data_IF_586738502862
#
_entry.id   IF_586738502862
#
_cell.length_a   1.000
_cell.length_b   1.000
_cell.length_c   1.000
_cell.angle_alpha   90.00
_cell.angle_beta   90.00
_cell.angle_gamma   90.00
#
_symmetry.space_group_name_H-M   'P 1'
#
loop_
_entity.id
_entity.type
_entity.pdbx_description
1 polymer ?
#
# COMPACT_ATOMS: atom_id res chain seq x y z
N UNK A 1 -12.24 42.98 -72.12
CA UNK A 1 -12.71 41.28 -71.88
C UNK A 1 -11.18 41.12 -70.97
N UNK A 2 -11.31 40.65 -69.28
CA UNK A 2 -10.71 39.52 -68.97
C UNK A 2 -11.08 39.92 -67.25
N UNK A 3 -12.09 39.07 -67.01
CA UNK A 3 -12.48 38.72 -65.36
C UNK A 3 -11.26 38.26 -64.65
N UNK A 4 -10.73 38.20 -63.75
CA UNK A 4 -9.80 37.67 -63.04
C UNK A 4 -10.67 37.12 -61.58
N UNK A 5 -10.97 35.82 -61.30
CA UNK A 5 -11.80 35.58 -60.61
C UNK A 5 -10.28 35.23 -59.27
N UNK A 6 -11.06 35.90 -58.14
CA UNK A 6 -10.61 35.61 -56.71
C UNK A 6 -11.43 34.52 -56.25
N UNK A 7 -10.12 33.82 -55.98
CA UNK A 7 -9.90 32.78 -55.48
C UNK A 7 -9.99 32.77 -53.92
N UNK A 8 -10.64 32.34 -52.96
CA UNK A 8 -11.12 32.38 -51.36
C UNK A 8 -10.35 30.85 -50.91
N UNK A 9 -8.98 31.05 -50.60
CA UNK A 9 -8.71 30.21 -50.14
C UNK A 9 -9.18 30.03 -48.50
N UNK A 10 -10.01 29.03 -48.68
CA UNK A 10 -10.12 28.62 -47.25
C UNK A 10 -9.91 27.55 -46.39
N UNK A 11 -8.72 27.76 -45.47
CA UNK A 11 -7.53 26.99 -45.28
C UNK A 11 -8.66 26.28 -43.50
N UNK A 12 -9.03 25.55 -44.24
CA UNK A 12 -9.10 24.55 -43.33
C UNK A 12 -8.71 23.63 -42.61
N UNK A 13 -8.47 24.52 -41.48
CA UNK A 13 -7.70 23.79 -40.26
C UNK A 13 -8.72 22.49 -39.69
N UNK A 14 -8.08 21.33 -39.90
CA UNK A 14 -8.29 20.13 -39.53
C UNK A 14 -7.36 20.08 -38.12
N UNK A 15 -8.46 21.03 -37.12
CA UNK A 15 -7.84 20.37 -35.36
C UNK A 15 -8.39 18.82 -35.67
N UNK A 16 -7.33 18.05 -35.71
CA UNK A 16 -7.84 16.57 -35.45
C UNK A 16 -8.02 16.68 -33.53
N UNK A 17 -8.39 16.14 -33.12
CA UNK A 17 -8.58 15.98 -31.58
C UNK A 17 -7.97 14.84 -31.53
N UNK A 18 -6.99 14.64 -31.28
CA UNK A 18 -6.17 12.94 -30.99
C UNK A 18 -6.39 13.35 -29.63
N UNK A 19 -7.46 12.30 -28.91
CA UNK A 19 -7.65 11.77 -27.53
C UNK A 19 -6.40 11.57 -27.06
N UNK A 20 -6.03 12.08 -25.88
CA UNK A 20 -5.00 12.33 -25.13
C UNK A 20 -4.61 10.53 -24.25
N UNK A 21 -3.93 10.55 -23.54
CA UNK A 21 -3.47 8.88 -22.84
C UNK A 21 -4.22 8.91 -22.11
N UNK A 22 -4.31 9.64 -21.09
CA UNK A 22 -5.19 9.97 -20.09
C UNK A 22 -6.26 9.64 -20.12
N UNK A 23 -7.34 9.93 -21.67
CA UNK A 23 -8.57 9.70 -22.18
C UNK A 23 -8.63 8.33 -23.08
N UNK A 24 -7.39 7.52 -23.09
CA UNK A 24 -7.65 6.38 -23.83
C UNK A 24 -7.34 5.37 -22.89
N UNK A 25 -6.70 6.02 -21.87
CA UNK A 25 -6.43 5.34 -20.67
C UNK A 25 -8.12 4.75 -20.08
N UNK A 26 -8.72 5.95 -19.48
CA UNK A 26 -10.09 5.84 -19.05
C UNK A 26 -11.04 5.10 -19.84
N UNK A 27 -10.83 5.19 -20.76
CA UNK A 27 -11.90 4.35 -22.14
C UNK A 27 -11.04 3.01 -22.21
N UNK A 28 -10.00 2.91 -22.24
CA UNK A 28 -9.81 1.30 -21.76
C UNK A 28 -10.40 0.94 -20.24
N UNK A 29 -10.16 1.26 -19.01
CA UNK A 29 -10.17 1.17 -17.70
C UNK A 29 -11.88 1.08 -17.50
N UNK A 30 -13.05 2.06 -18.12
CA UNK A 30 -14.33 1.58 -18.26
C UNK A 30 -15.14 0.43 -18.94
N UNK A 31 -16.12 -0.36 -18.90
CA UNK A 31 -16.74 -1.47 -19.03
C UNK A 31 -18.03 -0.48 -19.07
N UNK A 32 -18.57 -0.94 -20.44
CA UNK A 32 -20.55 -0.98 -20.60
C UNK A 32 -21.32 -2.55 -20.24
N UNK A 33 -22.13 -2.49 -19.29
CA UNK A 33 -22.49 -3.95 -19.00
C UNK A 33 -22.80 -4.92 -20.00
N UNK A 34 -22.81 -4.33 -21.88
CA UNK A 34 -23.25 -5.15 -22.63
C UNK A 34 -21.92 -5.66 -23.29
N UNK A 35 -20.95 -4.72 -23.26
CA UNK A 35 -19.23 -4.72 -23.70
C UNK A 35 -18.56 -6.48 -23.74
N UNK A 36 -18.52 -6.73 -25.02
CA UNK A 36 -17.40 -7.72 -25.14
C UNK A 36 -16.04 -7.89 -24.66
N UNK A 37 -15.52 -8.29 -23.86
CA UNK A 37 -14.13 -8.22 -23.61
C UNK A 37 -13.15 -8.66 -24.33
N UNK A 38 -11.78 -7.73 -24.90
CA UNK A 38 -11.20 -7.58 -26.10
C UNK A 38 -11.97 -6.68 -27.43
N UNK A 39 -13.09 -6.17 -27.00
CA UNK A 39 -13.58 -5.11 -28.07
C UNK A 39 -12.40 -3.79 -28.42
N UNK A 40 -11.88 -3.80 -26.77
CA UNK A 40 -10.86 -2.08 -26.85
C UNK A 40 -9.05 -2.51 -27.32
N UNK A 41 -9.05 -3.89 -27.89
CA UNK A 41 -7.68 -4.12 -28.46
C UNK A 41 -7.09 -2.63 -29.54
N UNK A 42 -8.17 -2.35 -30.24
CA UNK A 42 -7.32 -0.95 -30.81
C UNK A 42 -7.25 0.26 -30.21
N UNK A 43 -7.68 0.36 -29.09
CA UNK A 43 -7.89 1.41 -28.51
C UNK A 43 -6.36 1.15 -27.46
N UNK A 44 -5.89 -0.16 -27.12
CA UNK A 44 -4.19 -0.22 -26.79
C UNK A 44 -3.94 -0.05 -27.51
N UNK A 45 -3.66 -0.92 -28.65
CA UNK A 45 -2.24 -0.41 -29.59
C UNK A 45 -2.37 0.47 -30.30
N UNK A 46 -3.08 1.63 -30.06
CA UNK A 46 -3.06 3.21 -30.45
C UNK A 46 -2.88 3.74 -29.26
N UNK A 47 -3.19 3.48 -27.87
CA UNK A 47 -2.50 3.69 -26.59
C UNK A 47 -0.72 3.30 -26.61
N UNK A 48 -0.19 1.87 -27.18
CA UNK A 48 1.25 1.86 -27.67
C UNK A 48 1.72 2.39 -28.68
N UNK A 49 1.01 3.16 -29.78
CA UNK A 49 2.08 3.91 -30.57
C UNK A 49 2.35 5.15 -30.04
N UNK A 50 1.46 5.58 -28.91
CA UNK A 50 1.73 6.63 -28.53
C UNK A 50 2.61 6.67 -27.60
N UNK A 51 2.61 5.53 -26.30
CA UNK A 51 3.57 5.92 -25.41
C UNK A 51 3.96 3.78 -25.50
N UNK A 52 5.16 3.70 -26.48
CA UNK A 52 5.09 2.19 -26.21
C UNK A 52 5.11 1.43 -25.02
N UNK A 53 5.24 1.66 -24.17
CA UNK A 53 5.50 0.66 -22.38
C UNK A 53 4.56 1.35 -21.72
N UNK A 54 3.25 1.58 -22.42
CA UNK A 54 1.67 2.20 -21.48
C UNK A 54 1.08 0.92 -21.00
N UNK A 55 1.53 0.70 -19.45
CA UNK A 55 1.14 -0.32 -18.71
C UNK A 55 -0.29 -0.43 -18.67
N UNK A 56 -1.40 0.22 -18.70
CA UNK A 56 -2.59 -0.13 -18.98
C UNK A 56 -3.52 -0.87 -20.07
N UNK A 57 -2.45 -0.38 -21.55
CA UNK A 57 -2.32 -1.07 -22.77
C UNK A 57 -1.65 -2.52 -22.70
N UNK A 58 -0.61 -2.95 -22.01
CA UNK A 58 -0.21 -3.80 -22.21
C UNK A 58 -1.15 -5.09 -21.00
N UNK A 59 -1.25 -4.32 -19.69
CA UNK A 59 -1.75 -5.22 -19.26
C UNK A 59 -3.32 -5.69 -19.68
N UNK A 60 -3.84 -4.77 -20.29
CA UNK A 60 -5.30 -5.11 -21.22
C UNK A 60 -5.00 -6.58 -22.22
N UNK A 61 -4.34 -6.07 -22.71
CA UNK A 61 -4.27 -7.28 -24.20
C UNK A 61 -3.69 -8.53 -23.46
N UNK A 62 -2.67 -8.50 -22.73
CA UNK A 62 -1.82 -9.82 -22.14
C UNK A 62 -3.48 -10.63 -21.40
N UNK A 63 -4.44 -9.80 -20.55
CA UNK A 63 -5.27 -10.35 -20.34
C UNK A 63 -6.16 -10.89 -21.27
N UNK A 64 -6.65 -10.15 -22.16
CA UNK A 64 -7.34 -10.57 -23.15
C UNK A 64 -6.68 -11.68 -24.18
N UNK A 65 -5.36 -11.79 -24.08
CA UNK A 65 -4.46 -12.81 -24.83
C UNK A 65 -4.75 -13.95 -24.07
N UNK A 66 -4.52 -13.71 -22.51
CA UNK A 66 -4.29 -15.34 -21.43
C UNK A 66 -6.11 -15.83 -21.64
N UNK A 67 -6.90 -14.72 -21.31
CA UNK A 67 -8.46 -15.11 -21.22
C UNK A 67 -8.91 -16.10 -22.27
N UNK A 68 -8.27 -15.88 -23.65
CA UNK A 68 -8.73 -16.30 -25.24
C UNK A 68 -7.89 -17.97 -25.38
N UNK A 69 -6.97 -18.24 -24.19
CA UNK A 69 -5.73 -18.68 -24.49
C UNK A 69 -4.75 -19.03 -25.90
N UNK A 70 -4.55 -17.30 -26.12
CA UNK A 70 -3.82 -16.98 -26.79
C UNK A 70 -2.02 -16.42 -26.62
N UNK A 71 -1.67 -17.75 -25.81
CA UNK A 71 -0.24 -17.06 -25.06
C UNK A 71 0.72 -16.96 -25.94
N UNK A 72 0.81 -17.48 -27.38
CA UNK A 72 1.66 -16.75 -28.51
C UNK A 72 1.48 -15.72 -28.42
N UNK A 73 0.76 -14.83 -28.65
CA UNK A 73 0.15 -13.29 -29.29
C UNK A 73 0.96 -12.68 -27.79
N UNK A 74 1.10 -13.17 -25.95
CA UNK A 74 1.59 -12.49 -25.21
C UNK A 74 3.46 -12.25 -26.10
N UNK A 75 3.80 -13.80 -26.20
CA UNK A 75 4.76 -13.72 -26.59
C UNK A 75 4.96 -12.94 -27.22
N UNK A 76 4.76 -12.94 -28.48
CA UNK A 76 4.94 -11.83 -29.83
C UNK A 76 5.04 -10.46 -29.37
N UNK A 77 4.13 -9.81 -28.69
CA UNK A 77 3.89 -8.70 -27.79
C UNK A 77 5.18 -8.33 -27.15
N UNK A 78 5.77 -9.11 -26.32
CA UNK A 78 6.59 -8.96 -25.46
C UNK A 78 7.75 -8.63 -26.10
N UNK A 79 8.10 -9.41 -26.97
CA UNK A 79 8.95 -9.94 -27.78
C UNK A 79 9.48 -8.42 -28.86
N UNK A 80 8.27 -7.92 -29.13
CA UNK A 80 8.10 -6.40 -30.13
C UNK A 80 8.45 -5.22 -28.90
N UNK A 81 7.89 -5.35 -27.66
CA UNK A 81 7.96 -4.63 -26.82
C UNK A 81 9.66 -4.27 -26.95
N UNK A 82 10.06 -5.55 -26.16
CA UNK A 82 11.67 -5.59 -25.99
C UNK A 82 12.94 -5.21 -27.00
N UNK A 83 11.97 -5.59 -28.19
CA UNK A 83 13.05 -5.33 -29.86
C UNK A 83 13.27 -3.53 -29.30
N UNK A 84 12.11 -3.00 -29.36
CA UNK A 84 11.50 -1.57 -29.27
C UNK A 84 12.42 -0.31 -28.47
N UNK A 85 12.25 -1.73 -27.18
CA UNK A 85 13.11 -0.79 -26.07
C UNK A 85 14.29 -1.48 -25.43
N UNK A 86 15.60 -1.56 -26.29
CA UNK A 86 16.52 -2.87 -25.74
C UNK A 86 17.30 -2.59 -24.76
N UNK A 87 16.91 -1.22 -24.10
CA UNK A 87 17.71 -0.02 -22.77
C UNK A 87 16.84 -0.22 -21.64
N UNK A 88 15.57 -0.71 -22.27
CA UNK A 88 14.59 -0.52 -20.73
C UNK A 88 14.66 -2.02 -20.05
N UNK A 89 14.55 -1.84 -18.68
CA UNK A 89 13.86 -3.01 -17.65
C UNK A 89 12.26 -2.79 -18.32
N UNK A 90 11.70 -1.99 -17.92
CA UNK A 90 9.97 -1.93 -17.94
C UNK A 90 9.32 -3.21 -19.20
N UNK A 91 9.64 -3.54 -20.29
CA UNK A 91 9.24 -4.88 -20.61
C UNK A 91 9.26 -5.96 -19.59
N UNK A 92 10.43 -6.27 -19.03
CA UNK A 92 10.73 -7.43 -18.37
C UNK A 92 9.83 -7.59 -17.22
N UNK A 93 9.83 -6.40 -16.09
CA UNK A 93 9.34 -6.38 -15.40
C UNK A 93 8.10 -6.56 -15.59
N UNK A 94 7.34 -5.51 -16.41
CA UNK A 94 5.67 -5.64 -16.58
C UNK A 94 5.40 -7.15 -17.23
N UNK A 95 6.25 -8.01 -17.75
CA UNK A 95 6.15 -8.87 -17.95
C UNK A 95 5.88 -10.22 -16.94
N UNK A 96 6.76 -10.22 -15.91
CA UNK A 96 7.05 -10.61 -14.72
C UNK A 96 6.19 -10.29 -13.70
N UNK A 97 5.82 -9.50 -13.36
CA UNK A 97 4.44 -9.19 -12.31
C UNK A 97 3.24 -10.03 -12.59
N UNK A 98 2.84 -9.89 -11.13
CA UNK A 98 1.91 -11.33 -11.01
C UNK A 98 0.76 -11.81 -11.69
N UNK A 99 0.23 -10.34 -12.16
CA UNK A 99 -1.17 -10.28 -12.87
C UNK A 99 -0.68 -10.97 -14.42
N UNK A 100 0.15 -10.41 -15.05
CA UNK A 100 0.93 -10.53 -16.54
C UNK A 100 1.35 -12.17 -16.54
N UNK A 101 2.13 -12.14 -15.47
CA UNK A 101 3.05 -13.63 -15.12
C UNK A 101 1.44 -14.79 -15.35
N UNK A 102 0.90 -14.62 -14.13
CA UNK A 102 -0.43 -15.54 -14.57
C UNK A 102 -1.37 -15.52 -15.47
N UNK A 103 -1.47 -14.89 -16.46
CA UNK A 103 -2.29 -14.49 -17.80
C UNK A 103 -1.36 -15.32 -19.12
N UNK A 104 0.24 -15.22 -18.97
CA UNK A 104 1.39 -15.57 -19.58
C UNK A 104 1.46 -16.89 -19.46
N UNK A 105 0.83 -17.51 -18.13
CA UNK A 105 1.20 -18.83 -17.79
C UNK A 105 2.72 -18.91 -17.39
N UNK A 106 3.57 -17.69 -16.98
CA UNK A 106 4.88 -17.90 -16.74
C UNK A 106 4.86 -18.68 -15.22
N UNK A 107 5.59 -19.43 -14.98
CA UNK A 107 6.23 -20.20 -13.56
C UNK A 107 7.31 -19.59 -12.99
N UNK A 108 7.75 -19.39 -11.89
CA UNK A 108 8.80 -18.72 -11.46
C UNK A 108 9.86 -18.58 -11.75
N UNK A 109 10.67 -19.49 -12.22
CA UNK A 109 11.72 -19.66 -12.65
C UNK A 109 11.79 -18.24 -14.18
N UNK A 110 10.74 -18.64 -14.72
CA UNK A 110 10.73 -18.30 -15.94
C UNK A 110 10.51 -16.59 -15.57
N UNK A 111 9.66 -16.22 -14.46
CA UNK A 111 9.25 -14.41 -13.85
C UNK A 111 10.79 -14.39 -13.23
N UNK A 112 11.44 -15.18 -12.34
CA UNK A 112 12.87 -14.89 -12.07
C UNK A 112 14.06 -14.43 -13.49
N UNK A 113 14.15 -15.04 -14.17
CA UNK A 113 14.92 -14.91 -15.14
C UNK A 113 14.36 -13.55 -16.18
N UNK A 114 12.91 -13.11 -16.33
CA UNK A 114 13.27 -11.74 -17.08
C UNK A 114 12.99 -11.32 -15.92
N UNK A 115 13.14 -11.06 -14.73
CA UNK A 115 13.55 -9.97 -13.51
C UNK A 115 15.38 -9.79 -13.72
N UNK A 116 16.15 -11.00 -13.73
CA UNK A 116 17.42 -10.89 -13.82
C UNK A 116 17.50 -10.06 -15.05
N UNK A 117 16.90 -10.23 -16.44
CA UNK A 117 17.50 -9.27 -17.27
C UNK A 117 16.89 -7.96 -17.02
N UNK A 118 15.88 -7.71 -16.06
CA UNK A 118 15.53 -6.73 -15.56
C UNK A 118 16.78 -5.79 -14.93
N UNK A 119 17.50 -6.49 -13.80
CA UNK A 119 18.02 -6.38 -13.18
C UNK A 119 19.29 -6.11 -13.50
N UNK A 120 19.81 -6.49 -14.93
CA UNK A 120 20.94 -6.16 -15.63
C UNK A 120 20.92 -5.04 -16.22
N UNK A 121 19.80 -4.34 -17.18
CA UNK A 121 19.60 -3.77 -17.51
C UNK A 121 19.85 -2.37 -16.30
N UNK A 122 19.35 -2.30 -15.15
CA UNK A 122 19.23 -1.29 -14.28
C UNK A 122 19.42 -2.15 -12.90
N UNK A 123 20.37 -2.22 -12.73
CA UNK A 123 20.74 -2.54 -11.05
C UNK A 123 20.80 -1.89 -10.10
N UNK A 124 20.08 -0.78 -10.33
CA UNK A 124 19.92 0.00 -8.73
C UNK A 124 17.66 -0.22 -8.87
N UNK A 125 17.58 -1.19 -10.11
CA UNK A 125 15.79 -0.52 -10.15
C UNK A 125 15.04 -1.55 -8.64
N UNK A 126 14.71 -0.44 -7.91
CA UNK A 126 14.03 -0.80 -6.74
C UNK A 126 12.73 -2.16 -7.11
N UNK A 127 11.81 -1.70 -8.04
CA UNK A 127 11.20 -2.96 -8.56
C UNK A 127 11.83 -4.36 -8.89
N UNK A 128 12.32 -4.03 -10.13
CA UNK A 128 12.88 -5.77 -9.96
C UNK A 128 13.63 -6.23 -9.24
N UNK A 129 14.43 -5.89 -7.99
CA UNK A 129 15.66 -6.19 -6.92
C UNK A 129 14.29 -6.36 -5.74
N UNK A 130 13.22 -6.28 -5.63
CA UNK A 130 12.53 -6.24 -4.49
C UNK A 130 11.60 -7.96 -5.18
N UNK A 131 11.30 -7.82 -6.57
CA UNK A 131 10.54 -8.84 -6.97
C UNK A 131 11.18 -9.89 -6.95
N UNK A 132 12.71 -9.64 -7.24
CA UNK A 132 13.66 -11.03 -7.32
C UNK A 132 13.38 -11.61 -5.60
N UNK A 133 14.02 -10.33 -4.77
CA UNK A 133 13.87 -11.06 -3.37
C UNK A 133 12.27 -12.05 -2.81
N UNK A 134 11.56 -10.99 -3.23
CA UNK A 134 10.22 -12.08 -3.07
C UNK A 134 9.73 -12.96 -3.65
N UNK A 135 10.31 -13.22 -5.09
CA UNK A 135 10.20 -14.24 -5.77
C UNK A 135 11.12 -15.55 -4.78
N UNK A 136 12.06 -15.49 -4.39
CA UNK A 136 12.80 -15.79 -3.89
C UNK A 136 12.61 -16.50 -2.38
N UNK A 137 12.13 -15.51 -2.22
CA UNK A 137 11.31 -15.95 -0.34
C UNK A 137 9.87 -17.15 -0.66
N UNK A 138 9.18 -16.70 -1.62
CA UNK A 138 8.18 -17.22 -2.21
C UNK A 138 8.49 -19.01 -2.07
N UNK A 139 9.32 -18.87 -3.18
CA UNK A 139 9.62 -20.20 -3.32
C UNK A 139 10.53 -20.93 -2.02
N UNK A 140 11.08 -20.11 -1.43
CA UNK A 140 11.64 -20.62 0.23
C UNK A 140 10.54 -20.85 1.53
N UNK A 141 9.25 -20.07 0.90
CA UNK A 141 8.25 -20.71 1.84
C UNK A 141 7.33 -22.04 1.16
N UNK A 142 7.45 -22.10 -0.07
CA UNK A 142 6.67 -22.77 -0.72
C UNK A 142 7.58 -24.02 -0.63
N UNK A 143 8.63 -24.26 -0.74
CA UNK A 143 9.23 -25.64 -0.50
C UNK A 143 9.11 -25.84 0.57
N UNK A 144 9.64 -25.24 1.76
CA UNK A 144 9.68 -25.31 3.32
C UNK A 144 8.21 -26.16 3.41
N UNK A 145 7.25 -26.08 3.26
CA UNK A 145 5.93 -26.62 3.29
C UNK A 145 5.87 -27.67 2.08
N UNK A 146 6.44 -28.09 1.68
CA UNK A 146 6.33 -29.17 0.71
C UNK A 146 6.56 -30.92 1.48
N UNK A 147 5.64 -31.59 1.26
CA UNK A 147 6.13 -32.42 1.77
C UNK A 147 7.38 -33.75 1.06
N UNK A 148 7.85 -32.53 -0.09
CA UNK A 148 9.11 -32.87 -0.98
C UNK A 148 9.94 -32.22 -0.62
N UNK A 149 11.64 -33.52 -1.36
CA UNK A 149 12.76 -32.91 -0.78
C UNK A 149 13.09 -31.38 -0.85
N UNK A 150 13.49 -30.95 0.29
CA UNK A 150 13.67 -29.77 0.92
C UNK A 150 15.84 -29.42 0.03
N UNK A 151 15.46 -29.05 -0.95
CA UNK A 151 16.85 -29.13 -1.32
C UNK A 151 17.31 -28.13 -2.15
N UNK A 152 16.75 -27.09 -2.08
CA UNK A 152 16.95 -25.36 -2.30
C UNK A 152 16.78 -24.27 -1.43
N UNK A 153 16.67 -25.13 -0.29
CA UNK A 153 16.19 -23.91 0.52
C UNK A 153 17.21 -23.19 0.62
N UNK A 154 18.48 -23.29 0.85
CA UNK A 154 19.58 -22.70 0.98
C UNK A 154 19.58 -21.60 -0.08
N UNK A 155 19.44 -21.81 -1.03
CA UNK A 155 19.99 -21.08 -2.42
C UNK A 155 18.63 -20.55 -3.12
N UNK A 156 17.34 -20.45 -2.53
CA UNK A 156 16.46 -19.44 -2.22
C UNK A 156 16.56 -18.27 -1.35
N UNK A 157 16.88 -18.48 0.08
CA UNK A 157 17.06 -18.29 1.17
C UNK A 157 18.67 -17.27 0.95
N UNK A 158 19.63 -17.54 0.25
CA UNK A 158 20.69 -17.04 0.07
C UNK A 158 20.25 -15.54 -1.33
N UNK A 159 19.70 -16.37 -2.25
CA UNK A 159 19.19 -15.23 -3.13
C UNK A 159 18.22 -14.33 -2.54
N UNK A 160 17.01 -14.63 -2.19
CA UNK A 160 16.26 -13.52 -0.99
C UNK A 160 16.88 -12.58 -0.19
N UNK A 161 17.96 -13.12 0.76
CA UNK A 161 18.51 -12.29 1.19
C UNK A 161 19.18 -11.29 0.73
N UNK A 162 19.90 -11.58 -0.24
CA UNK A 162 20.55 -11.03 -1.33
C UNK A 162 20.37 -9.74 -1.72
N UNK A 163 19.29 -10.21 -2.63
CA UNK A 163 18.62 -8.84 -2.96
C UNK A 163 17.67 -8.27 -1.96
N UNK A 164 17.26 -8.17 -0.64
CA UNK A 164 16.85 -7.82 0.39
C UNK A 164 17.68 -7.25 1.01
N UNK A 165 18.94 -7.22 1.53
CA UNK A 165 19.98 -6.53 1.65
C UNK A 165 20.38 -5.65 0.75
N UNK A 166 20.69 -5.87 -0.81
CA UNK A 166 20.29 -5.08 -1.97
C UNK A 166 20.06 -3.86 -1.42
N UNK A 167 18.43 -3.60 -1.67
CA UNK A 167 17.58 -2.72 -1.14
C UNK A 167 17.88 -2.10 0.22
N UNK A 168 18.35 -2.67 1.26
CA UNK A 168 18.42 -2.09 2.57
C UNK A 168 19.87 -1.44 2.43
N UNK A 169 20.76 -1.41 1.20
CA UNK A 169 21.88 -0.82 1.12
C UNK A 169 21.82 0.35 0.32
N UNK A 170 20.81 0.71 -1.00
CA UNK A 170 20.61 1.18 -1.57
C UNK A 170 19.61 2.47 -0.15
N UNK A 171 18.54 1.91 0.21
CA UNK A 171 17.71 3.03 0.88
C UNK A 171 17.78 2.19 2.28
N UNK A 172 17.90 3.16 3.20
CA UNK A 172 17.53 2.51 4.57
C UNK A 172 16.01 2.46 4.99
N UNK A 173 15.17 2.97 4.63
CA UNK A 173 13.59 2.71 4.22
C UNK A 173 13.32 1.60 4.56
N UNK A 174 13.82 0.59 3.36
CA UNK A 174 13.56 -0.67 3.40
C UNK A 174 13.50 -1.25 3.90
N UNK A 175 14.53 -0.92 5.03
CA UNK A 175 14.94 -1.24 6.45
C UNK A 175 13.72 -2.03 7.24
N UNK A 176 13.11 -1.01 7.38
CA UNK A 176 11.42 -1.24 8.63
C UNK A 176 10.62 -2.39 7.99
N UNK A 177 10.74 -2.33 6.67
CA UNK A 177 9.79 -3.62 6.02
C UNK A 177 10.27 -4.69 5.73
N UNK A 178 11.58 -5.13 5.32
CA UNK A 178 12.68 -5.89 4.85
C UNK A 178 13.32 -6.92 6.09
N UNK A 179 13.15 -6.07 7.41
CA UNK A 179 13.75 -6.98 8.53
C UNK A 179 12.85 -8.20 9.08
N UNK A 180 11.57 -8.50 9.03
CA UNK A 180 10.88 -9.27 9.05
C UNK A 180 11.69 -10.61 7.97
N UNK A 181 11.50 -10.30 6.67
CA UNK A 181 11.65 -11.61 5.86
C UNK A 181 13.28 -11.62 6.11
N UNK A 182 14.08 -10.84 6.53
CA UNK A 182 15.80 -10.71 6.50
C UNK A 182 15.55 -11.83 7.98
N UNK A 183 14.90 -11.53 9.12
CA UNK A 183 15.14 -11.67 10.59
C UNK A 183 14.84 -13.33 10.29
N UNK A 184 13.66 -13.95 9.76
CA UNK A 184 13.09 -15.22 9.72
C UNK A 184 14.32 -15.93 8.73
N UNK A 185 14.92 -15.56 7.62
CA UNK A 185 15.87 -16.35 6.86
C UNK A 185 17.49 -16.55 7.49
N UNK A 186 17.40 -15.22 8.63
CA UNK A 186 18.78 -15.17 8.93
C UNK A 186 18.32 -16.31 10.23
N UNK A 187 17.88 -16.38 10.52
CA UNK A 187 17.51 -17.36 11.60
C UNK A 187 17.15 -19.05 11.24
N UNK A 188 16.69 -19.39 9.69
CA UNK A 188 17.13 -20.32 9.21
C UNK A 188 18.55 -20.62 8.78
N UNK A 189 19.00 -19.61 8.67
CA UNK A 189 20.81 -20.14 8.34
C UNK A 189 21.68 -20.12 9.22
N UNK A 190 21.01 -20.16 10.41
CA UNK A 190 21.78 -19.89 11.50
C UNK A 190 22.80 -18.99 11.98
N UNK A 191 22.22 -17.82 10.83
CA UNK A 191 23.41 -16.60 11.23
C UNK A 191 23.17 -15.59 12.36
N UNK A 192 23.14 -15.90 13.50
CA UNK A 192 23.32 -14.72 14.79
C UNK A 192 23.79 -13.68 14.32
N UNK A 193 24.86 -12.79 14.27
CA UNK A 193 24.77 -11.90 13.61
C UNK A 193 24.16 -11.46 12.90
N UNK A 194 23.66 -12.13 11.91
CA UNK A 194 22.99 -11.03 10.61
C UNK A 194 21.91 -11.02 11.08
N UNK A 195 21.62 -11.75 11.88
CA UNK A 195 19.75 -12.02 13.30
C UNK A 195 19.56 -10.81 13.67
N UNK A 196 20.49 -10.92 14.76
CA UNK A 196 20.87 -9.46 15.44
C UNK A 196 21.08 -8.28 14.92
N UNK A 197 21.51 -7.99 13.74
CA UNK A 197 21.91 -6.28 12.71
C UNK A 197 20.52 -6.63 12.62
N UNK A 198 19.71 -7.62 11.74
CA UNK A 198 18.17 -7.07 11.12
C UNK A 198 17.49 -6.54 12.18
N UNK A 199 17.47 -7.14 13.56
CA UNK A 199 16.38 -7.09 14.62
C UNK A 199 16.89 -5.79 15.24
N UNK A 200 17.81 -5.37 15.29
CA UNK A 200 18.33 -4.05 15.31
C UNK A 200 17.99 -2.67 14.29
N UNK A 201 16.96 -2.97 13.11
CA UNK A 201 16.78 -2.05 12.46
C UNK A 201 15.41 -1.10 13.22
N UNK A 202 15.28 0.27 13.46
CA UNK A 202 14.84 0.66 14.53
C UNK A 202 13.56 1.81 13.35
N UNK A 203 14.31 1.58 12.25
CA UNK A 203 13.66 2.87 11.09
C UNK A 203 12.25 3.07 11.42
N UNK A 204 11.36 3.80 11.31
CA UNK A 204 10.00 4.08 11.28
C UNK A 204 10.00 5.38 9.62
N UNK A 205 9.79 4.94 8.78
CA UNK A 205 9.33 5.99 7.34
C UNK A 205 8.34 6.00 7.12
N UNK A 206 7.27 5.58 7.91
CA UNK A 206 5.80 5.94 7.63
C UNK A 206 4.89 6.47 9.00
N UNK A 207 3.88 7.03 9.09
CA UNK A 207 3.09 7.47 10.21
C UNK A 207 3.09 6.78 11.21
N UNK A 208 2.62 5.55 10.80
CA UNK A 208 2.91 4.35 12.10
C UNK A 208 4.01 3.74 11.86
N UNK A 209 4.52 2.78 13.32
CA UNK A 209 5.57 1.65 12.98
C UNK A 209 5.00 0.50 12.32
N UNK A 210 5.48 0.09 11.25
CA UNK A 210 4.94 -0.97 10.53
C UNK A 210 4.82 -2.26 11.84
N UNK A 211 5.58 -2.39 12.60
CA UNK A 211 6.07 -3.56 13.32
C UNK A 211 4.76 -3.65 14.00
N UNK A 212 4.02 -2.60 14.31
CA UNK A 212 2.58 -2.16 15.22
C UNK A 212 1.14 -3.22 14.40
N UNK A 213 1.85 -3.02 12.84
CA UNK A 213 0.38 -3.49 12.01
C UNK A 213 0.57 -5.03 11.29
N UNK A 214 2.19 -5.77 11.57
CA UNK A 214 2.21 -6.53 10.64
C UNK A 214 1.80 -7.99 11.39
N UNK A 215 0.95 -7.96 12.93
CA UNK A 215 0.51 -9.13 13.48
C UNK A 215 0.81 -10.04 12.62
N UNK A 216 2.11 -10.73 13.28
CA UNK A 216 2.59 -12.17 12.54
C UNK A 216 2.44 -12.81 14.08
N UNK A 217 1.82 -14.42 13.56
CA UNK A 217 2.36 -15.34 15.17
C UNK A 217 3.41 -15.06 15.69
N UNK A 218 3.21 -15.02 17.02
CA UNK A 218 4.88 -15.73 17.87
C UNK A 218 6.09 -16.12 17.33
N UNK A 219 5.69 -17.27 17.21
CA UNK A 219 6.58 -17.93 16.51
C UNK A 219 7.48 -17.79 14.93
N UNK A 220 6.93 -16.60 14.20
CA UNK A 220 6.99 -16.20 13.22
C UNK A 220 8.58 -15.93 12.48
N UNK A 221 9.36 -15.65 13.55
CA UNK A 221 11.04 -16.10 13.14
C UNK A 221 11.65 -17.29 12.83
N UNK A 222 11.08 -18.05 13.67
CA UNK A 222 11.22 -19.90 13.00
C UNK A 222 10.40 -20.81 12.64
N UNK A 223 9.11 -20.14 12.82
CA UNK A 223 8.03 -20.83 11.70
C UNK A 223 8.37 -20.34 10.57
N UNK A 224 9.02 -21.51 9.83
CA UNK A 224 9.44 -20.87 7.95
C UNK A 224 8.42 -21.49 6.99
N UNK A 225 6.87 -21.80 7.64
CA UNK A 225 5.99 -21.93 6.91
C UNK A 225 4.59 -20.53 7.20
N UNK A 226 5.46 -19.64 7.57
CA UNK A 226 4.69 -18.44 7.87
C UNK A 226 5.42 -17.16 6.91
N UNK A 227 4.36 -16.87 5.70
CA UNK A 227 4.97 -15.71 5.23
C UNK A 227 4.81 -14.52 5.25
N UNK A 228 6.14 -14.01 5.97
CA UNK A 228 5.84 -12.89 6.81
C UNK A 228 5.41 -11.29 5.98
N UNK A 229 5.50 -11.54 4.96
CA UNK A 229 5.44 -10.39 3.47
C UNK A 229 3.34 -10.31 3.51
N UNK A 230 2.98 -11.30 3.09
CA UNK A 230 2.00 -11.64 2.76
C UNK A 230 1.03 -13.19 3.14
N UNK A 231 0.67 -12.75 4.51
CA UNK A 231 0.53 -13.57 5.64
C UNK A 231 -0.95 -13.90 5.71
N UNK A 232 -1.47 -15.36 5.77
CA UNK A 232 -2.78 -15.37 5.59
C UNK A 232 -3.44 -16.61 6.76
N UNK A 233 -3.94 -15.91 7.47
CA UNK A 233 -4.24 -17.08 9.22
C UNK A 233 -5.74 -18.03 8.20
N UNK A 234 -5.75 -19.28 8.11
CA UNK A 234 -6.13 -20.08 7.77
C UNK A 234 -7.36 -19.91 9.05
N UNK A 235 -6.79 -20.18 9.93
CA UNK A 235 -8.13 -20.36 11.19
C UNK A 235 -8.67 -18.55 11.31
N UNK A 236 -8.15 -17.82 11.17
CA UNK A 236 -8.95 -16.56 11.31
C UNK A 236 -9.33 -15.66 10.33
N UNK A 237 -9.24 -16.30 8.99
CA UNK A 237 -9.85 -15.73 7.80
C UNK A 237 -9.35 -14.18 7.82
N UNK A 238 -7.97 -13.73 8.24
CA UNK A 238 -7.03 -12.49 8.20
C UNK A 238 -6.00 -12.84 7.45
N UNK A 239 -5.87 -11.52 6.64
CA UNK A 239 -4.38 -11.06 5.85
C UNK A 239 -3.64 -10.29 6.50
N UNK A 240 -2.62 -10.42 7.40
CA UNK A 240 -1.84 -9.51 7.43
C UNK A 240 -0.38 -9.73 7.26
N UNK A 241 0.81 -9.44 7.93
CA UNK A 241 1.93 -9.09 7.40
C UNK A 241 2.77 -7.82 6.64
N UNK A 242 3.44 -7.95 6.21
CA UNK A 242 4.21 -6.35 5.95
C UNK A 242 3.09 -5.84 4.53
N UNK A 243 2.78 -6.60 3.60
CA UNK A 243 2.32 -5.91 2.47
C UNK A 243 0.75 -5.74 2.89
N UNK A 244 -0.17 -6.25 4.01
CA UNK A 244 -1.15 -6.04 4.43
C UNK A 244 -1.26 -4.71 5.57
N UNK A 245 -0.22 -4.48 6.36
CA UNK A 245 0.02 -3.52 7.33
C UNK A 245 0.36 -2.27 6.53
N UNK A 246 1.56 -1.99 4.98
CA UNK A 246 1.64 -1.09 4.38
C UNK A 246 0.24 -0.47 3.71
N UNK A 247 -0.41 -1.54 3.30
CA UNK A 247 -1.70 -0.95 2.68
C UNK A 247 -2.44 -0.70 3.65
N UNK A 248 -2.79 -0.90 4.40
CA UNK A 248 -3.44 0.68 6.07
C UNK A 248 -2.62 1.52 6.40
N UNK A 249 -1.71 0.92 6.62
CA UNK A 249 -1.13 2.33 6.56
C UNK A 249 -0.96 3.28 5.78
N UNK A 250 -0.42 3.25 4.74
CA UNK A 250 -0.45 3.67 3.37
C UNK A 250 -1.92 4.84 3.08
N UNK A 251 -3.13 3.86 3.34
CA UNK A 251 -4.44 4.27 3.43
C UNK A 251 -4.62 5.46 4.56
N UNK A 252 -3.94 5.56 5.74
CA UNK A 252 -4.10 6.40 6.67
C UNK A 252 -3.15 7.34 6.69
N UNK A 253 -2.19 7.33 6.19
CA UNK A 253 -0.86 8.21 5.90
C UNK A 253 -1.17 9.34 4.95
N UNK A 254 -2.46 9.01 4.07
CA UNK A 254 -3.01 9.86 3.12
C UNK A 254 -3.89 10.55 3.38
N UNK A 255 -4.73 10.16 4.19
CA UNK A 255 -5.53 11.13 5.10
C UNK A 255 -5.12 12.06 6.02
N UNK A 256 -4.03 11.44 7.03
CA UNK A 256 -3.64 12.54 7.80
C UNK A 256 -2.47 13.41 7.17
N UNK A 257 -1.68 13.22 5.74
CA UNK A 257 -0.85 14.09 5.38
C UNK A 257 -2.06 15.24 4.81
N UNK A 258 -3.11 14.93 4.39
CA UNK A 258 -4.04 15.53 3.79
C UNK A 258 -4.80 16.72 4.51
N UNK A 259 -4.95 16.45 5.94
CA UNK A 259 -4.87 17.18 7.33
C UNK A 259 -4.49 17.73 7.64
N UNK A 260 -2.53 18.03 7.26
CA UNK A 260 -1.53 18.33 8.02
C UNK A 260 -1.37 17.91 9.32
N UNK A 261 -1.50 16.87 9.32
CA UNK A 261 -0.60 16.10 10.39
C UNK A 261 0.27 15.77 10.51
N UNK A 262 1.03 16.17 11.68
CA UNK A 262 2.43 15.35 12.19
C UNK A 262 2.66 13.78 12.62
N UNK A 263 3.96 13.20 12.26
CA UNK A 263 3.80 12.01 12.94
C UNK A 263 4.34 12.22 14.16
N UNK A 264 3.31 11.26 14.74
CA UNK A 264 3.64 10.96 16.39
C UNK A 264 4.48 10.51 17.14
N UNK A 265 5.06 9.58 16.54
CA UNK A 265 5.59 8.54 16.96
C UNK A 265 7.35 9.53 16.95
N UNK A 266 7.55 10.23 16.66
CA UNK A 266 8.67 11.37 16.45
C UNK A 266 8.36 12.50 16.70
N UNK A 267 8.96 12.87 17.89
CA UNK A 267 9.97 13.98 18.22
C UNK A 267 8.62 14.56 19.28
N UNK A 268 9.00 15.38 20.29
CA UNK A 268 8.47 16.10 21.50
C UNK A 268 7.93 15.10 22.45
N UNK A 269 7.75 15.80 24.00
CA UNK A 269 7.55 15.53 25.20
C UNK A 269 6.41 15.59 25.43
N UNK A 270 5.39 15.93 24.35
CA UNK A 270 3.59 16.42 24.54
C UNK A 270 2.93 15.22 24.95
N UNK A 271 2.13 15.09 26.02
CA UNK A 271 1.33 13.76 26.13
C UNK A 271 0.17 13.97 25.13
N UNK A 272 -0.43 12.96 23.90
CA UNK A 272 -1.04 13.32 22.95
C UNK A 272 -1.97 11.54 22.87
N UNK A 273 -3.44 12.54 22.19
CA UNK A 273 -3.88 11.29 21.70
C UNK A 273 -4.53 11.95 20.88
N UNK A 274 -4.94 11.09 19.62
CA UNK A 274 -5.79 11.74 18.25
C UNK A 274 -5.96 10.20 17.84
N UNK A 275 -7.40 10.63 17.33
CA UNK A 275 -8.60 9.73 16.97
C UNK A 275 -8.64 10.34 15.49
N UNK A 276 -8.51 9.30 14.64
CA UNK A 276 -8.43 8.92 12.93
C UNK A 276 -9.95 8.78 12.99
N UNK A 277 -10.91 9.32 12.23
CA UNK A 277 -12.18 8.86 11.54
C UNK A 277 -12.37 8.32 10.50
N UNK A 278 -12.49 7.29 9.72
CA UNK A 278 -12.47 7.60 8.26
C UNK A 278 -13.73 6.75 8.18
N UNK A 279 -14.73 7.24 7.63
CA UNK A 279 -15.80 6.75 7.33
C UNK A 279 -16.16 6.56 5.99
N UNK A 280 -16.88 5.37 5.24
CA UNK A 280 -16.32 5.46 3.98
C UNK A 280 -17.20 6.23 3.35
N UNK A 281 -17.75 6.64 3.50
CA UNK A 281 -18.82 7.94 2.46
C UNK A 281 -18.85 8.94 3.77
N UNK A 282 -17.88 9.59 4.00
CA UNK A 282 -18.22 10.48 5.23
C UNK A 282 -17.30 11.17 5.25
N UNK A 283 -16.97 12.68 5.55
CA UNK A 283 -16.08 13.10 5.41
C UNK A 283 -14.83 12.84 6.79
N UNK A 284 -13.33 12.43 6.40
CA UNK A 284 -12.55 12.19 7.14
C UNK A 284 -12.41 12.99 8.40
N UNK A 285 -11.91 12.54 9.68
CA UNK A 285 -12.28 13.55 10.58
C UNK A 285 -10.68 13.33 11.60
N UNK A 286 -9.89 14.08 11.43
CA UNK A 286 -8.97 13.78 13.25
C UNK A 286 -9.04 14.82 14.37
N UNK A 287 -9.15 14.35 15.51
CA UNK A 287 -9.14 14.87 16.64
C UNK A 287 -8.15 14.92 17.47
N UNK A 288 -7.44 15.50 17.97
CA UNK A 288 -6.31 15.88 18.78
C UNK A 288 -6.44 16.54 20.00
N UNK A 289 -5.99 15.58 21.07
CA UNK A 289 -5.47 16.51 22.58
C UNK A 289 -4.78 16.15 22.65
N UNK A 290 -3.92 17.25 22.79
CA UNK A 290 -2.67 17.43 23.67
C UNK A 290 -2.45 18.35 25.04
N UNK A 291 -1.34 17.84 25.61
CA UNK A 291 -0.60 18.22 26.59
C UNK A 291 0.35 18.73 26.97
N UNK A 292 0.54 20.14 26.90
CA UNK A 292 2.15 20.60 26.56
C UNK A 292 2.71 21.32 28.29
N UNK A 293 1.92 20.42 29.65
CA UNK A 293 2.31 20.99 30.89
C UNK A 293 1.59 22.19 31.22
N UNK A 294 1.52 22.95 30.24
CA UNK A 294 1.05 24.55 30.70
C UNK A 294 -0.46 24.79 29.99
N UNK A 295 -0.67 23.89 29.03
CA UNK A 295 -2.05 23.85 28.64
C UNK A 295 -2.17 22.80 27.46
N UNK A 296 -4.06 22.55 27.80
CA UNK A 296 -4.33 21.50 27.33
C UNK A 296 -5.38 21.89 26.31
N UNK A 297 -4.91 21.42 25.20
CA UNK A 297 -5.50 21.65 23.62
C UNK A 297 -6.37 20.95 23.36
N UNK A 298 -7.80 20.45 22.49
CA UNK A 298 -8.33 20.07 21.92
C UNK A 298 -8.16 20.63 20.48
N UNK A 299 -7.77 19.79 19.30
CA UNK A 299 -8.49 20.56 18.08
C UNK A 299 -8.11 19.41 17.33
N UNK A 300 -9.24 19.51 16.33
CA UNK A 300 -10.56 19.21 15.22
C UNK A 300 -10.32 19.63 13.47
N UNK A 301 -10.07 18.36 12.53
CA UNK A 301 -9.91 19.21 11.58
C UNK A 301 -10.42 17.78 10.70
N UNK A 302 -11.51 18.47 9.96
CA UNK A 302 -11.99 17.82 8.64
C UNK A 302 -11.98 17.94 6.91
N UNK A 303 -11.78 16.98 6.49
CA UNK A 303 -11.57 17.11 5.00
C UNK A 303 -13.04 16.84 4.51
N UNK A 304 -13.44 17.97 2.96
CA UNK A 304 -14.36 17.59 1.95
C UNK A 304 -14.70 16.11 0.92
N UNK A 305 -13.23 15.26 1.06
CA UNK A 305 -13.67 13.72 0.43
C UNK A 305 -14.15 12.88 1.11
N UNK A 306 -13.52 11.99 1.37
CA UNK A 306 -14.38 10.77 2.33
C UNK A 306 -13.45 9.56 2.91
N UNK A 307 -13.30 8.94 3.58
CA UNK A 307 -13.13 7.97 4.31
C UNK A 307 -12.52 7.32 3.67
N UNK A 308 -12.98 5.91 2.75
CA UNK A 308 -12.86 5.11 1.84
C UNK A 308 -12.36 5.73 0.54
N UNK A 309 -12.08 6.83 0.43
CA UNK A 309 -11.62 7.34 -0.77
C UNK A 309 -10.80 8.29 -0.50
N UNK A 310 -10.35 9.29 -1.53
CA UNK A 310 -9.36 10.54 -1.42
C UNK A 310 -10.12 11.41 -0.05
N UNK A 311 -8.87 11.68 0.40
CA UNK A 311 -9.29 12.72 1.34
C UNK A 311 -9.84 14.08 1.04
N UNK A 312 -9.61 14.47 0.22
CA UNK A 312 -10.24 16.09 -0.50
C UNK A 312 -9.19 16.82 -0.01
N UNK A 313 -9.80 18.15 0.58
CA UNK A 313 -9.06 19.60 0.99
C UNK A 313 -9.99 19.38 2.79
N UNK A 314 -8.73 20.40 3.59
CA UNK A 314 -9.72 20.66 4.97
C UNK A 314 -10.63 21.73 4.64
N UNK A 315 -11.67 21.54 5.43
CA UNK A 315 -13.00 22.78 5.19
C UNK A 315 -13.12 22.92 6.80
N UNK A 316 -12.39 22.21 7.66
CA UNK A 316 -12.53 22.70 9.17
C UNK A 316 -11.32 22.91 9.96
N UNK A 317 -10.71 23.41 10.38
CA UNK A 317 -9.56 23.48 11.45
C UNK A 317 -9.98 24.52 12.55
N UNK A 318 -10.25 23.78 13.24
CA UNK A 318 -10.73 24.24 14.90
C UNK A 318 -10.02 23.79 16.17
N UNK A 319 -9.57 24.88 17.31
CA UNK A 319 -9.42 24.25 18.45
C UNK A 319 -9.80 25.12 19.33
N UNK A 320 -9.62 24.49 20.92
CA UNK A 320 -10.13 25.31 21.80
C UNK A 320 -9.04 24.74 23.14
N UNK A 321 -8.88 25.34 24.60
CA UNK A 321 -8.38 25.27 25.37
C UNK A 321 -9.25 24.49 26.27
N UNK A 322 -8.86 22.99 26.99
CA UNK A 322 -9.79 22.17 27.90
C UNK A 322 -8.90 22.63 29.30
N UNK A 323 -9.80 22.53 30.31
CA UNK A 323 -9.34 22.06 31.92
C UNK A 323 -8.42 21.04 32.02
N UNK A 324 -7.96 20.94 33.22
CA UNK A 324 -7.09 19.43 33.63
C UNK A 324 -7.93 18.69 33.82
N UNK A 325 -8.97 19.01 34.59
CA UNK A 325 -10.29 18.27 34.49
C UNK A 325 -10.63 17.41 33.40
N UNK A 326 -10.95 17.77 32.27
CA UNK A 326 -11.44 17.47 30.95
C UNK A 326 -10.04 16.58 30.60
N UNK A 327 -9.03 17.08 30.78
CA UNK A 327 -8.01 15.99 30.47
C UNK A 327 -7.68 14.95 31.29
N UNK A 328 -7.55 14.64 32.76
CA UNK A 328 -7.70 13.70 33.43
C UNK A 328 -9.14 13.00 33.74
N UNK A 329 -10.28 13.37 33.19
CA UNK A 329 -11.47 12.75 33.06
C UNK A 329 -10.91 11.35 31.94
N UNK A 330 -10.47 12.29 30.49
CA UNK A 330 -10.11 11.79 29.38
C UNK A 330 -9.09 10.38 29.52
N UNK A 331 -8.10 10.64 30.17
CA UNK A 331 -6.97 9.66 30.90
C UNK A 331 -7.57 8.46 31.36
N UNK A 332 -8.49 9.10 32.27
CA UNK A 332 -9.50 7.84 33.33
C UNK A 332 -9.72 6.47 32.44
N UNK A 333 -10.36 7.41 31.39
CA UNK A 333 -11.42 6.50 30.53
C UNK A 333 -10.27 5.37 28.90
N UNK A 334 -8.96 6.40 29.09
CA UNK A 334 -7.98 5.19 28.04
C UNK A 334 -7.63 4.04 29.18
N UNK A 335 -7.27 4.37 30.21
CA UNK A 335 -6.85 3.34 31.28
C UNK A 335 -7.73 2.38 31.53
N UNK A 336 -9.04 2.24 31.73
CA UNK A 336 -9.96 1.74 31.73
C UNK A 336 -10.40 0.63 30.85
N UNK A 337 -9.77 1.10 29.43
CA UNK A 337 -10.01 -0.29 28.46
C UNK A 337 -8.49 -1.27 28.25
N UNK A 338 -7.62 -0.52 29.44
CA UNK A 338 -6.25 -1.10 29.25
C UNK A 338 -5.73 -0.64 28.17
N UNK A 339 -5.92 0.67 27.28
CA UNK A 339 -5.13 1.31 25.81
C UNK A 339 -4.14 0.57 25.38
N UNK A 340 -2.77 0.66 26.42
CA UNK A 340 -1.81 0.48 26.44
C UNK A 340 -0.96 -0.66 25.81
N UNK A 341 -2.08 -1.52 26.43
CA UNK A 341 -1.93 -3.16 26.00
C UNK A 341 -2.59 -3.57 25.19
N UNK A 342 -3.58 -3.45 24.66
CA UNK A 342 -4.32 -3.29 23.69
C UNK A 342 -3.79 -4.18 22.04
N UNK A 343 -4.00 -4.86 21.54
CA UNK A 343 -3.72 -5.53 20.47
C UNK A 343 -3.86 -3.88 19.35
N UNK A 344 -2.93 -4.00 18.65
CA UNK A 344 -3.01 -3.05 17.44
C UNK A 344 -4.16 -3.04 16.76
N UNK A 345 -4.35 -4.31 15.57
CA UNK A 345 -5.40 -4.71 14.66
C UNK A 345 -6.22 -5.68 15.86
N UNK A 346 -7.73 -5.63 15.48
CA UNK A 346 -8.33 -6.86 15.88
C UNK A 346 -9.19 -7.84 14.51
N UNK A 347 -8.72 -9.23 14.84
CA UNK A 347 -9.10 -10.04 14.20
C UNK A 347 -10.83 -10.45 14.19
N UNK A 348 -11.20 -11.03 13.01
CA UNK A 348 -12.44 -11.67 12.71
C UNK A 348 -13.65 -10.88 12.82
N UNK A 349 -13.47 -9.30 12.36
CA UNK A 349 -14.63 -8.45 12.28
C UNK A 349 -14.39 -7.70 10.87
N UNK A 350 -14.98 -8.14 10.19
CA UNK A 350 -15.26 -7.48 8.19
C UNK A 350 -15.93 -7.07 8.18
N UNK A 351 -16.38 -5.85 7.32
CA UNK A 351 -17.68 -5.62 6.65
C UNK A 351 -17.35 -4.85 5.38
N UNK A 352 -18.31 -4.51 4.60
CA UNK A 352 -18.23 -4.40 2.87
C UNK A 352 -17.84 -2.52 2.99
N UNK A 353 -18.86 -2.25 4.61
CA UNK A 353 -18.59 -0.23 4.50
C UNK A 353 -18.35 -0.52 6.11
N UNK A 354 -19.11 0.69 6.57
CA UNK A 354 -18.68 0.72 8.19
C UNK A 354 -17.38 2.00 8.16
N UNK A 355 -16.76 1.95 9.05
CA UNK A 355 -15.54 3.01 9.69
C UNK A 355 -14.22 2.52 10.13
N UNK A 356 -13.13 3.37 9.72
CA UNK A 356 -11.93 2.64 10.56
C UNK A 356 -11.42 3.91 11.67
N UNK A 357 -11.72 3.32 12.87
CA UNK A 357 -11.72 3.91 13.80
C UNK A 357 -9.98 4.05 14.07
N UNK A 358 -8.99 4.97 14.22
CA UNK A 358 -7.47 4.82 15.05
C UNK A 358 -7.39 5.71 15.42
N UNK A 359 -6.65 5.12 16.71
CA UNK A 359 -6.62 5.81 17.79
C UNK A 359 -5.03 5.75 18.21
N UNK A 360 -4.57 6.56 17.97
CA UNK A 360 -2.95 6.74 18.75
C UNK A 360 -3.19 7.86 20.24
N UNK A 361 -1.76 7.40 21.18
CA UNK A 361 -1.40 7.76 21.96
C UNK A 361 0.26 7.74 22.43
N UNK A 362 0.55 8.75 22.75
CA UNK A 362 1.88 8.74 23.33
C UNK A 362 2.45 9.59 24.31
N UNK A 363 3.09 9.08 25.26
CA UNK A 363 3.49 9.86 26.48
C UNK A 363 5.00 9.53 26.87
N UNK A 364 5.46 10.10 27.31
CA UNK A 364 7.06 10.39 27.54
C UNK A 364 7.78 8.59 26.99
N UNK A 365 8.28 8.92 25.50
CA UNK A 365 8.79 7.61 24.78
C UNK A 365 8.11 5.99 25.03
N UNK A 366 6.57 6.68 25.49
CA UNK A 366 5.76 5.57 24.77
C UNK A 366 5.16 5.78 23.87
N UNK A 367 4.68 5.54 22.70
CA UNK A 367 3.68 5.52 21.63
C UNK A 367 2.92 4.01 21.23
N UNK A 368 1.34 4.03 21.30
CA UNK A 368 0.67 3.02 20.90
C UNK A 368 -0.23 3.62 19.89
N UNK A 369 -1.03 2.60 19.03
CA UNK A 369 -1.70 2.71 18.06
C UNK A 369 -2.72 1.71 17.97
N UNK A 370 -3.53 2.33 18.03
CA UNK A 370 -5.20 0.64 18.27
C UNK A 370 -6.15 1.27 17.12
N UNK A 371 -5.92 0.00 16.17
CA UNK A 371 -7.20 0.16 14.79
C UNK A 371 -8.28 -0.68 14.73
N UNK A 372 -9.26 -0.37 14.92
CA UNK A 372 -10.92 -0.96 14.78
C UNK A 372 -11.71 -0.69 13.58
N UNK A 373 -12.46 -1.90 12.91
CA UNK A 373 -13.35 -1.56 12.28
C UNK A 373 -14.76 -1.00 13.26
N UNK A 374 -15.47 -0.07 13.04
CA UNK A 374 -16.20 0.64 13.35
C UNK A 374 -16.44 0.42 14.86
N UNK A 375 -15.32 1.06 15.32
CA UNK A 375 -15.29 1.25 17.02
C UNK A 375 -14.41 0.48 17.71
N UNK A 376 -15.04 -0.58 17.92
CA UNK A 376 -15.19 -1.78 18.71
C UNK A 376 -14.61 -1.66 20.10
N UNK A 377 -13.42 -1.85 20.69
CA UNK A 377 -13.16 -1.64 21.78
C UNK A 377 -12.47 -0.09 22.54
N UNK A 378 -12.82 0.83 21.26
CA UNK A 378 -12.13 2.11 21.19
C UNK A 378 -13.23 3.36 21.20
N UNK A 379 -14.54 2.61 20.94
CA UNK A 379 -15.59 3.55 20.05
C UNK A 379 -15.54 4.43 21.50
N UNK A 380 -16.10 4.02 22.49
CA UNK A 380 -16.73 4.42 23.99
C UNK A 380 -15.77 5.85 24.15
N UNK A 381 -14.27 6.11 23.94
CA UNK A 381 -13.28 6.74 24.03
C UNK A 381 -13.51 7.82 23.04
N UNK A 382 -12.96 7.29 21.97
CA UNK A 382 -13.33 7.98 20.58
C UNK A 382 -14.26 9.17 20.47
N UNK A 383 -15.51 7.93 20.78
CA UNK A 383 -16.85 9.38 20.83
C UNK A 383 -16.48 10.47 22.41
N UNK A 384 -16.16 10.16 23.23
CA UNK A 384 -15.73 11.35 24.35
C UNK A 384 -14.77 12.16 23.91
N UNK A 385 -13.89 12.00 23.07
CA UNK A 385 -13.04 13.17 22.40
C UNK A 385 -14.08 13.97 21.19
N UNK A 386 -15.14 13.30 20.57
CA UNK A 386 -15.75 13.85 19.97
C UNK A 386 -16.83 14.55 20.55
N UNK A 387 -17.27 13.88 21.84
CA UNK A 387 -18.58 14.72 22.23
C UNK A 387 -17.65 16.32 22.80
N UNK A 388 -16.26 16.47 22.88
CA UNK A 388 -15.35 17.47 23.47
C UNK A 388 -15.53 18.46 22.12
N UNK A 389 -15.50 18.74 21.19
CA UNK A 389 -15.82 19.27 19.83
C UNK A 389 -16.86 20.12 19.77
N UNK A 390 -16.87 20.90 18.84
CA UNK A 390 -18.01 21.38 18.16
C UNK A 390 -18.24 20.56 16.92
N UNK A 391 -18.42 19.61 16.59
CA UNK A 391 -18.72 18.92 15.33
C UNK A 391 -20.01 18.13 15.48
N UNK A 392 -20.65 18.58 15.03
CA UNK A 392 -22.33 17.95 14.91
C UNK A 392 -22.49 16.57 13.75
N UNK A 393 -22.18 15.82 14.14
CA UNK A 393 -22.41 14.29 13.18
C UNK A 393 -24.14 13.71 13.77
N UNK A 394 -24.86 13.62 12.78
CA UNK A 394 -26.13 13.13 12.72
C UNK A 394 -25.86 11.55 13.78
N UNK A 395 -26.89 11.46 14.49
CA UNK A 395 -26.71 9.90 15.44
C UNK A 395 -27.15 8.67 14.00
N UNK A 396 -27.25 8.86 13.40
CA UNK A 396 -27.26 7.56 12.02
C UNK A 396 -25.74 7.56 11.27
N UNK A 397 -25.21 8.61 11.43
CA UNK A 397 -23.77 8.29 10.79
C UNK A 397 -22.72 8.75 11.82
N UNK A 398 -22.75 8.00 12.85
CA UNK A 398 -21.58 7.37 14.06
C UNK A 398 -21.58 5.75 13.56
N UNK A 399 -20.82 5.56 13.28
CA UNK A 399 -20.44 3.99 12.79
C UNK A 399 -18.83 3.64 12.85
#
# INVERSE_FOLDING_TARGET
MKKILTGLFLLINFSCFSQTVKELEHELSFFKSEEKRGNKKNIAFKLLEIDSLNESAINYLVEVYGRNNQKDSIVILFDRLIKENPKSPQPYLIRARERNAHFAGLNYTQQIKYLKEAYKLDSVNVEAIYSLGKLYYELFIKEYKSDKGKTNLDYYSTNAIKYFSTLCNQNEEHKETLKFPLIQLASYNRDLDKKQLYESYKIQSSYFPISAFVDLPNDWQINYSVNVIDFVSDSEFKVSGVESALFHINWYARHLDALDEPVLSDSLPTKVFRFTWLRTFHNPIVIGLENNNDSIILYWKVCDGAGGYEPGKIIENKNKILTKKEWDDFVVNVNSINFWNLPTTQSGILGTDGAQWILEGKKLGKYHVVDRWSGGTIENICLKLLELTNIKIKKDDIY
#
